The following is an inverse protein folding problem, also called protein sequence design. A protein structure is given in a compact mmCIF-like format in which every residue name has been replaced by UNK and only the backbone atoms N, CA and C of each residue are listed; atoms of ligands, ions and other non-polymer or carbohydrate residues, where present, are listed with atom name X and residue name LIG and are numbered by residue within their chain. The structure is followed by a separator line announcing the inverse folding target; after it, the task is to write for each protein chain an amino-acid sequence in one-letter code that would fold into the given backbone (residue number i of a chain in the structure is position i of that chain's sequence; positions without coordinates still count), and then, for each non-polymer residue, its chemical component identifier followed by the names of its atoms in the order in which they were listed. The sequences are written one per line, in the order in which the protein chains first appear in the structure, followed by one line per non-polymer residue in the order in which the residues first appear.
data_IF_859450724694
#
_entry.id   IF_859450724694
#
_cell.length_a   1.000
_cell.length_b   1.000
_cell.length_c   1.000
_cell.angle_alpha   90.00
_cell.angle_beta   90.00
_cell.angle_gamma   90.00
#
_symmetry.space_group_name_H-M   'P 1'
#
loop_
_entity.id
_entity.type
_entity.pdbx_description
1 polymer ?
#
# COMPACT_ATOMS: atom_id res chain seq x y z
N UNK A 1 -7.56 -13.11 1.32
CA UNK A 1 -6.50 -13.45 2.28
C UNK A 1 -5.22 -13.38 2.04
N UNK A 2 -4.93 -12.87 2.70
CA UNK A 2 -3.50 -12.64 2.57
C UNK A 2 -2.41 -13.68 3.09
N UNK A 3 -1.15 -13.84 1.90
CA UNK A 3 -0.13 -15.08 1.62
C UNK A 3 0.59 -14.12 2.39
N UNK A 4 1.98 -14.94 3.22
CA UNK A 4 2.92 -14.47 3.90
C UNK A 4 3.90 -15.84 3.99
N UNK A 5 4.83 -15.56 2.71
CA UNK A 5 6.21 -16.28 2.73
C UNK A 5 6.90 -16.64 3.99
N UNK A 6 6.87 -17.66 4.14
CA UNK A 6 8.28 -18.01 5.58
C UNK A 6 9.81 -17.24 5.36
N UNK A 7 9.92 -16.08 4.87
CA UNK A 7 11.52 -15.80 4.28
C UNK A 7 11.47 -14.57 4.81
N UNK A 8 12.81 -14.70 5.33
CA UNK A 8 13.29 -13.34 6.07
C UNK A 8 13.43 -12.24 5.40
N UNK A 9 13.11 -11.19 5.74
CA UNK A 9 13.07 -10.16 5.16
C UNK A 9 14.61 -9.51 4.65
N UNK A 10 14.47 -8.87 3.38
CA UNK A 10 15.43 -8.71 2.46
C UNK A 10 15.26 -7.49 2.24
N UNK A 11 15.79 -6.54 2.98
CA UNK A 11 16.11 -5.33 2.91
C UNK A 11 16.83 -4.67 2.06
N UNK A 12 17.83 -5.22 1.07
CA UNK A 12 18.27 -4.66 -0.45
C UNK A 12 17.31 -4.37 -0.92
N UNK A 13 16.38 -5.83 -1.42
CA UNK A 13 15.45 -5.54 -2.12
C UNK A 13 14.32 -4.78 -1.90
N UNK A 14 13.90 -4.31 -0.87
CA UNK A 14 13.20 -3.06 -0.86
C UNK A 14 13.66 -1.59 -0.90
N UNK A 15 15.11 -1.57 -0.25
CA UNK A 15 15.87 -0.65 -0.50
C UNK A 15 15.77 -0.10 -2.23
N UNK A 16 16.34 -1.06 -2.98
CA UNK A 16 16.44 -1.14 -4.25
C UNK A 16 14.72 -0.32 -5.05
N UNK A 17 13.43 -0.78 -4.43
CA UNK A 17 12.28 -0.46 -5.23
C UNK A 17 12.20 1.34 -4.18
N UNK A 18 12.76 1.35 -3.26
CA UNK A 18 12.42 2.58 -2.50
C UNK A 18 13.11 3.59 -3.26
N UNK A 19 14.96 2.93 -3.87
CA UNK A 19 15.38 4.26 -4.97
C UNK A 19 14.78 4.52 -5.98
N UNK A 20 14.56 3.64 -6.77
CA UNK A 20 14.34 3.95 -8.24
C UNK A 20 13.05 4.69 -7.78
N UNK A 21 12.38 4.75 -7.07
CA UNK A 21 10.87 5.48 -7.50
C UNK A 21 10.85 6.58 -5.94
N UNK A 22 11.73 6.35 -5.37
CA UNK A 22 12.46 8.09 -4.59
C UNK A 22 11.51 9.17 -4.84
N UNK A 23 11.46 9.75 -5.43
CA UNK A 23 11.27 11.36 -6.27
C UNK A 23 9.32 11.41 -6.15
N UNK A 24 8.61 9.87 -6.12
CA UNK A 24 7.50 9.61 -6.48
C UNK A 24 6.64 9.58 -4.94
N UNK A 25 7.52 8.67 -4.14
CA UNK A 25 6.95 8.36 -3.18
C UNK A 25 7.12 9.70 -1.65
N UNK A 26 8.43 10.20 -2.16
CA UNK A 26 9.05 11.68 -1.33
C UNK A 26 7.91 12.89 -1.56
N UNK A 27 7.54 12.74 -3.17
CA UNK A 27 6.66 13.99 -3.42
C UNK A 27 5.04 13.38 -2.65
N UNK A 28 4.52 12.65 -2.78
CA UNK A 28 3.21 12.07 -2.21
C UNK A 28 3.25 12.38 -1.02
N UNK A 29 4.29 11.89 0.12
CA UNK A 29 4.53 12.18 1.55
C UNK A 29 4.33 13.83 1.41
N UNK A 30 4.85 14.79 0.69
CA UNK A 30 5.07 16.07 1.00
C UNK A 30 3.74 16.70 0.95
N UNK A 31 3.23 16.17 0.17
CA UNK A 31 2.51 16.97 -0.83
C UNK A 31 0.80 16.57 0.07
N UNK A 32 0.72 15.67 0.74
CA UNK A 32 -0.41 14.90 1.72
C UNK A 32 -0.79 16.92 2.07
N UNK A 33 -1.74 17.02 2.47
CA UNK A 33 -2.27 18.24 3.25
C UNK A 33 -3.52 17.10 4.45
N UNK A 34 -3.49 15.74 4.51
CA UNK A 34 -4.59 15.12 5.32
C UNK A 34 -6.02 15.65 5.32
N UNK A 35 -6.57 16.35 3.96
CA UNK A 35 -8.04 16.96 3.94
C UNK A 35 -9.03 15.87 3.82
N UNK A 36 -8.59 14.96 3.57
CA UNK A 36 -9.64 13.22 3.87
C UNK A 36 -10.52 13.38 1.99
N UNK A 37 -10.10 14.31 1.83
CA UNK A 37 -11.20 14.47 0.10
C UNK A 37 -10.94 12.79 -0.28
N UNK A 38 -9.93 12.07 -0.70
CA UNK A 38 -10.07 11.47 -1.44
C UNK A 38 -10.51 10.12 -0.48
N UNK A 39 -10.64 9.73 0.86
CA UNK A 39 -11.73 9.45 1.05
C UNK A 39 -12.93 9.27 1.10
N UNK A 40 -13.27 10.18 0.68
CA UNK A 40 -15.11 10.64 0.43
C UNK A 40 -15.23 9.73 -1.17
N UNK A 41 -14.25 9.65 -2.05
CA UNK A 41 -13.76 8.92 -3.32
C UNK A 41 -14.21 7.41 -3.28
N UNK A 42 -13.76 6.73 -2.01
CA UNK A 42 -13.04 5.68 -1.58
C UNK A 42 -14.91 4.72 -1.48
N UNK A 43 -15.28 3.68 -1.75
CA UNK A 43 -16.40 3.02 -1.47
C UNK A 43 -15.93 2.66 -0.24
N UNK A 44 -14.91 2.24 -0.16
CA UNK A 44 -14.70 0.90 1.19
C UNK A 44 -14.58 1.79 2.28
N UNK A 45 -13.80 2.47 2.17
CA UNK A 45 -14.13 3.84 3.51
C UNK A 45 -15.47 4.38 3.76
N UNK A 46 -16.35 4.62 3.01
CA UNK A 46 -17.75 4.90 3.42
C UNK A 46 -18.30 3.44 3.80
N UNK A 47 -18.08 2.81 2.89
CA UNK A 47 -19.11 1.54 3.24
C UNK A 47 -18.45 0.45 4.62
N UNK A 48 -17.75 1.38 5.00
CA UNK A 48 -17.24 0.63 6.38
C UNK A 48 -16.98 1.53 7.86
N UNK A 49 -18.09 2.28 7.40
CA UNK A 49 -18.02 3.53 8.69
C UNK A 49 -17.20 4.26 8.99
N UNK A 50 -16.75 4.65 7.35
CA UNK A 50 -15.81 5.74 7.69
C UNK A 50 -14.55 5.34 8.41
N UNK A 51 -14.14 4.17 8.45
CA UNK A 51 -13.01 3.56 9.23
C UNK A 51 -12.04 4.25 8.89
N UNK A 52 -10.87 5.37 9.40
CA UNK A 52 -9.39 5.99 8.78
C UNK A 52 -8.25 4.73 7.94
N UNK A 53 -8.57 3.42 8.55
CA UNK A 53 -7.61 2.44 8.15
C UNK A 53 -8.33 2.38 6.17
N UNK A 54 -9.17 2.60 6.42
CA UNK A 54 -9.67 2.70 4.89
C UNK A 54 -9.26 3.67 3.59
N UNK A 55 -8.80 5.04 4.56
CA UNK A 55 -8.73 6.19 4.09
C UNK A 55 -7.47 6.22 2.41
N UNK A 56 -7.19 6.26 1.82
CA UNK A 56 -6.65 6.18 0.32
C UNK A 56 -5.33 6.54 0.57
N UNK A 57 -5.32 7.97 1.67
CA UNK A 57 -4.19 8.60 1.99
C UNK A 57 -3.19 7.71 2.98
N UNK A 58 -4.13 7.46 4.24
CA UNK A 58 -3.63 6.42 5.17
C UNK A 58 -2.54 4.92 4.61
N UNK A 59 -3.74 4.74 3.90
CA UNK A 59 -2.69 3.17 3.28
C UNK A 59 -1.27 3.68 2.66
N UNK A 60 -0.99 4.71 1.73
CA UNK A 60 0.03 4.78 1.14
C UNK A 60 0.97 5.22 2.44
N UNK A 61 0.79 6.37 3.00
CA UNK A 61 1.60 7.35 4.01
C UNK A 61 2.01 5.80 5.21
N UNK A 62 0.86 5.17 5.30
CA UNK A 62 1.03 3.52 6.40
C UNK A 62 2.10 2.46 5.74
N UNK A 63 2.47 2.32 4.29
CA UNK A 63 2.79 1.23 3.85
C UNK A 63 4.13 1.70 3.24
N UNK A 64 4.18 1.77 1.92
CA UNK A 64 5.21 2.61 0.92
C UNK A 64 5.71 3.86 1.74
N UNK A 65 5.10 4.89 2.66
CA UNK A 65 5.45 5.87 3.05
C UNK A 65 6.31 5.66 4.60
N UNK A 66 5.64 4.72 5.16
CA UNK A 66 6.21 3.79 6.11
C UNK A 66 7.96 3.15 5.98
N UNK A 67 8.29 2.25 4.82
CA UNK A 67 9.26 2.02 3.83
C UNK A 67 10.17 3.02 3.89
N UNK A 68 9.30 3.80 2.95
CA UNK A 68 10.61 4.92 2.65
C UNK A 68 10.86 5.66 3.88
N UNK A 69 10.54 5.58 5.38
CA UNK A 69 10.89 6.53 5.94
C UNK A 69 11.75 6.06 6.86
N UNK A 70 11.72 4.45 6.89
CA UNK A 70 12.24 3.49 7.61
C UNK A 70 13.39 2.82 7.27
N UNK A 71 13.64 3.05 5.18
CA UNK A 71 14.67 2.90 4.85
C UNK A 71 14.74 1.24 4.40
N UNK A 72 13.71 0.85 4.78
CA UNK A 72 13.11 -0.28 4.34
C UNK A 72 13.84 -1.77 5.71
N UNK A 73 13.92 -0.62 6.50
CA UNK A 73 14.27 -1.44 7.76
C UNK A 73 13.04 -1.62 9.01
N UNK A 74 12.09 -3.12 7.86
CA UNK A 74 11.06 -3.01 9.41
C UNK A 74 10.80 -4.80 9.21
N UNK A 75 10.24 -5.20 10.45
CA UNK A 75 10.01 -6.88 10.48
C UNK A 75 9.18 -7.40 9.76
N UNK A 76 8.67 -8.75 9.64
CA UNK A 76 7.59 -9.10 8.98
C UNK A 76 6.10 -8.94 9.62
N UNK A 77 6.50 -8.12 11.20
CA UNK A 77 5.10 -8.32 11.32
C UNK A 77 4.63 -6.72 10.65
N UNK A 78 5.72 -5.75 10.66
CA UNK A 78 5.09 -4.25 10.22
C UNK A 78 4.98 -4.73 8.87
N UNK A 79 5.32 -5.74 7.95
CA UNK A 79 5.05 -5.92 6.52
C UNK A 79 3.35 -6.43 6.30
N UNK A 80 3.38 -7.35 7.17
CA UNK A 80 2.39 -7.90 7.17
C UNK A 80 1.20 -7.11 7.55
N UNK A 81 1.49 -6.21 8.23
CA UNK A 81 0.21 -4.93 8.95
C UNK A 81 -0.02 -4.06 7.29
N UNK A 82 1.22 -4.00 6.70
CA UNK A 82 1.26 -3.20 5.51
C UNK A 82 0.27 -3.75 4.77
N UNK A 83 0.74 -4.94 4.30
CA UNK A 83 -0.29 -6.00 3.50
C UNK A 83 -1.97 -5.91 3.84
N UNK A 84 -2.19 -5.73 5.16
CA UNK A 84 -3.50 -5.45 5.04
C UNK A 84 -3.80 -4.57 4.32
N UNK A 85 -3.66 -3.42 4.58
CA UNK A 85 -3.46 -1.81 4.31
C UNK A 85 -3.78 -2.11 2.75
N UNK A 86 -3.30 -2.25 2.34
CA UNK A 86 -2.76 -2.36 0.30
C UNK A 86 -3.23 -3.45 -0.22
N UNK A 87 -3.86 -4.51 0.58
CA UNK A 87 -4.31 -5.79 -0.06
C UNK A 87 -5.58 -5.92 0.60
N UNK A 88 -5.91 -6.28 1.40
CA UNK A 88 -7.02 -6.01 1.79
C UNK A 88 -8.37 -5.33 2.18
N UNK A 89 -7.76 -4.30 2.14
CA UNK A 89 -8.49 -2.46 2.29
C UNK A 89 -8.52 -2.01 1.10
N UNK A 90 -8.01 -2.51 -0.05
CA UNK A 90 -7.63 -1.54 -1.16
C UNK A 90 -8.46 -2.65 -2.33
N UNK A 91 -8.97 -2.43 -3.13
CA UNK A 91 -9.21 -2.94 -4.48
C UNK A 91 -8.33 -2.31 -5.88
N UNK A 92 -7.82 -1.24 -5.78
CA UNK A 92 -6.98 -1.01 -6.72
C UNK A 92 -8.07 -0.57 -7.77
N UNK A 93 -9.21 0.28 -7.26
CA UNK A 93 -10.34 0.82 -8.46
C UNK A 93 -9.66 1.93 -8.87
N UNK A 94 -8.57 2.64 -8.38
CA UNK A 94 -8.65 3.92 -9.04
C UNK A 94 -8.98 5.45 -9.07
N UNK A 95 -10.16 5.13 -8.06
CA UNK A 95 -11.44 6.19 -7.86
C UNK A 95 -11.08 7.17 -6.46
N UNK A 96 -9.75 7.02 -6.10
CA UNK A 96 -9.38 7.57 -5.29
C UNK A 96 -8.66 9.32 -5.69
N UNK A 97 -9.55 10.40 -5.12
CA UNK A 97 -9.22 11.57 -6.30
C UNK A 97 -8.46 12.54 -4.71
N UNK A 98 -7.14 13.09 -5.14
CA UNK A 98 -6.70 14.07 -4.61
C UNK A 98 -6.64 15.34 -5.08
N UNK A 99 -7.07 16.43 -4.40
CA UNK A 99 -7.43 17.99 -4.91
C UNK A 99 -5.72 18.27 -5.13
N UNK A 100 -4.22 17.62 -4.73
CA UNK A 100 -3.38 18.19 -5.11
C UNK A 100 -2.78 17.23 -6.12
N UNK A 101 -3.11 16.48 -6.52
CA UNK A 101 -2.91 15.97 -7.37
C UNK A 101 -1.77 14.48 -7.45
N UNK A 102 -1.93 14.01 -6.04
CA UNK A 102 -1.04 12.46 -5.93
C UNK A 102 -1.76 11.77 -6.12
N UNK A 103 -0.81 10.65 -7.20
CA UNK A 103 -1.38 9.32 -7.93
C UNK A 103 -1.16 8.60 -6.57
N UNK A 104 -2.71 8.63 -5.73
CA UNK A 104 -2.52 7.88 -4.32
C UNK A 104 -2.42 6.05 -5.15
N UNK A 105 -3.18 5.50 -6.35
CA UNK A 105 -3.47 4.22 -6.66
C UNK A 105 -1.58 3.74 -7.40
N UNK A 106 -1.34 4.67 -7.67
CA UNK A 106 0.57 4.29 -8.39
C UNK A 106 1.36 3.94 -7.16
N UNK A 107 1.00 5.03 -5.80
CA UNK A 107 1.61 4.78 -4.63
C UNK A 107 1.40 3.62 -3.78
N UNK A 108 0.25 3.14 -3.95
CA UNK A 108 -0.55 1.83 -3.19
C UNK A 108 0.39 0.56 -4.37
N UNK A 109 0.25 1.10 -5.44
CA UNK A 109 0.37 -0.33 -6.39
C UNK A 109 2.41 -0.44 -6.20
N UNK A 110 2.80 0.66 -5.73
CA UNK A 110 3.91 0.66 -5.63
C UNK A 110 4.38 -0.29 -3.71
N UNK A 111 3.31 -0.05 -3.27
CA UNK A 111 3.42 -0.57 -1.86
C UNK A 111 3.69 -2.12 -2.35
N UNK A 112 2.15 -2.24 -2.68
CA UNK A 112 2.24 -3.98 -3.16
C UNK A 112 2.89 -4.45 -3.80
N UNK A 113 3.82 -4.22 -4.84
CA UNK A 113 5.50 -4.42 -5.14
C UNK A 113 6.21 -4.54 -4.52
N UNK A 114 6.49 -3.85 -3.29
CA UNK A 114 7.86 -4.08 -2.31
C UNK A 114 6.90 -4.94 -1.49
N UNK A 115 5.91 -5.27 -1.38
CA UNK A 115 5.25 -6.56 -0.29
C UNK A 115 5.56 -7.88 -0.97
N UNK A 116 5.49 -8.07 -2.74
CA UNK A 116 5.17 -9.28 -2.97
C UNK A 116 6.80 -9.30 -3.43
N UNK A 117 7.89 -8.36 -3.04
CA UNK A 117 8.92 -8.71 -3.47
C UNK A 117 9.34 -9.41 -1.97
N UNK A 118 8.74 -9.28 -0.69
CA UNK A 118 8.81 -10.41 0.74
C UNK A 118 8.16 -10.96 0.58
N UNK A 119 7.23 -11.88 -0.43
CA UNK A 119 6.72 -13.05 -0.20
C UNK A 119 5.24 -12.45 0.37
N UNK A 120 5.09 -11.05 0.44
CA UNK A 120 3.19 -11.07 0.82
C UNK A 120 2.76 -10.61 -0.02
N UNK A 121 1.71 -11.02 -0.52
CA UNK A 121 0.48 -11.01 -1.06
C UNK A 121 -0.60 -11.97 -1.04
N UNK A 122 -1.52 -11.08 -1.58
CA UNK A 122 -3.15 -11.76 -1.83
C UNK A 122 -3.50 -12.37 -2.50
N UNK A 123 -3.58 -13.85 -2.28
CA UNK A 123 -4.48 -15.26 -3.11
C UNK A 123 -5.69 -14.66 -3.16
N UNK A 124 -5.91 -14.62 -4.48
CA UNK A 124 -7.27 -14.76 -5.43
C UNK A 124 -7.70 -15.87 -5.86
N UNK A 125 -8.60 -16.79 -4.63
CA UNK A 125 -8.54 -18.35 -5.15
C UNK A 125 -9.38 -18.09 -6.06
N UNK A 126 -9.16 -19.07 -6.20
CA UNK A 126 -9.60 -19.52 -6.96
C UNK A 126 -9.66 -19.32 -7.85
N UNK A 127 -9.14 -18.76 -7.63
CA UNK A 127 -9.33 -18.18 -8.87
C UNK A 127 -8.78 -19.01 -9.46
N UNK A 128 -8.94 -19.04 -9.24
CA UNK A 128 -8.34 -19.53 -9.82
C UNK A 128 -8.55 -20.07 -10.56
N UNK A 129 -8.27 -20.42 -10.44
CA UNK A 129 -7.80 -20.63 -10.32
C UNK A 129 -7.35 -21.20 -11.17
N UNK A 130 -8.08 -21.17 -11.15
CA UNK A 130 -7.33 -21.64 -11.87
C UNK A 130 -7.16 -21.60 -12.42
N UNK A 131 -7.39 -21.54 -12.63
CA UNK A 131 -7.48 -21.12 -12.71
C UNK A 131 -7.20 -21.54 -13.43
N UNK A 132 -7.63 -21.76 -13.69
CA UNK A 132 -7.54 -21.51 -14.19
C UNK A 132 -7.13 -21.32 -14.64
#
# INVERSE_FOLDING_TARGET
MLHLQDNPVDPASLREILDQNRRQIRQGLRMCAHCALCAESCFLYVGNDRDPTYMPSYKFIHSIGRLYQKKGRVDKAELSGMGALVFERCVLCTRCYCPFGIDIPALITLARRALRSQGIFRIYAETKGDSD
#
